data_IF_206351203841
#
_entry.id   IF_206351203841
#
_cell.length_a   1.000
_cell.length_b   1.000
_cell.length_c   1.000
_cell.angle_alpha   90.00
_cell.angle_beta   90.00
_cell.angle_gamma   90.00
#
_symmetry.space_group_name_H-M   'P 1'
#
loop_
_entity.id
_entity.type
_entity.pdbx_description
1 polymer ?
#
# COMPACT_ATOMS: atom_id res chain seq x y z
N UNK A 1 28.77 -3.60 16.37
CA UNK A 1 28.08 -2.41 15.54
C UNK A 1 26.55 -2.43 14.98
N UNK A 2 25.96 -2.00 14.89
CA UNK A 2 24.38 -2.51 14.36
C UNK A 2 25.01 -2.50 12.54
N UNK A 3 24.35 -3.16 11.83
CA UNK A 3 24.60 -3.19 10.34
C UNK A 3 23.89 -2.25 9.56
N UNK A 4 24.70 -1.57 9.52
CA UNK A 4 24.08 -0.18 8.70
C UNK A 4 23.07 -0.45 6.95
N UNK A 5 23.35 -1.71 6.59
CA UNK A 5 22.83 -2.24 5.45
C UNK A 5 21.40 -2.37 6.04
N UNK A 6 21.29 -3.17 6.87
CA UNK A 6 20.30 -4.11 7.68
C UNK A 6 18.89 -3.01 8.31
N UNK A 7 19.69 -1.61 9.04
CA UNK A 7 19.00 -0.50 9.16
C UNK A 7 18.33 -0.15 8.16
N UNK A 8 18.84 0.31 7.02
CA UNK A 8 18.39 1.11 5.56
C UNK A 8 17.60 0.31 4.84
N UNK A 9 17.63 -0.93 4.87
CA UNK A 9 16.34 -2.35 4.41
C UNK A 9 15.65 -1.84 4.99
N UNK A 10 15.35 -1.97 6.62
CA UNK A 10 14.36 -1.30 7.43
C UNK A 10 13.27 0.25 7.18
N UNK A 11 14.30 0.54 7.01
CA UNK A 11 13.75 2.08 6.55
C UNK A 11 12.74 2.12 5.42
N UNK A 12 13.56 2.17 4.11
CA UNK A 12 12.88 1.26 2.69
C UNK A 12 11.84 0.42 2.78
N UNK A 13 11.34 0.06 4.25
CA UNK A 13 10.33 -1.30 4.05
C UNK A 13 10.17 -2.12 3.30
N UNK A 14 11.54 -2.94 2.53
CA UNK A 14 11.65 -4.09 2.13
C UNK A 14 11.19 -5.44 2.81
N UNK A 15 10.80 -5.17 3.70
CA UNK A 15 9.96 -6.47 4.91
C UNK A 15 8.82 -7.12 4.08
N UNK A 16 8.34 -5.89 3.32
CA UNK A 16 6.79 -5.81 2.76
C UNK A 16 7.13 -6.64 1.38
N UNK A 17 6.71 -7.76 1.22
CA UNK A 17 7.02 -8.78 -0.45
C UNK A 17 6.09 -7.34 -1.62
N UNK A 18 7.08 -6.55 -2.70
CA UNK A 18 6.72 -5.82 -2.87
C UNK A 18 6.72 -6.69 -4.66
N UNK A 19 6.42 -6.02 -6.04
CA UNK A 19 6.75 -6.70 -7.08
C UNK A 19 5.39 -7.59 -7.66
N UNK A 20 4.36 -8.36 -6.69
CA UNK A 20 3.54 -8.90 -7.02
C UNK A 20 2.07 -8.13 -6.91
N UNK A 21 1.21 -8.28 -8.14
CA UNK A 21 0.30 -7.04 -8.18
C UNK A 21 -0.73 -7.85 -7.15
N UNK A 22 -1.17 -6.73 -5.97
CA UNK A 22 -2.18 -7.27 -5.12
C UNK A 22 -3.70 -6.50 -5.80
N UNK A 23 -4.38 -7.31 -5.52
CA UNK A 23 -6.12 -7.17 -5.76
C UNK A 23 -6.41 -5.77 -5.39
N UNK A 24 -6.58 -4.84 -6.04
CA UNK A 24 -7.06 -3.75 -5.10
C UNK A 24 -8.58 -4.10 -4.69
N UNK A 25 -8.87 -3.15 -3.27
CA UNK A 25 -10.56 -3.81 -3.45
C UNK A 25 -11.27 -3.59 -4.41
N UNK A 26 -12.53 -3.89 -4.46
CA UNK A 26 -13.35 -3.06 -5.72
C UNK A 26 -14.08 -1.71 -5.33
N UNK A 27 -13.74 -0.99 -6.16
CA UNK A 27 -13.94 0.36 -6.05
C UNK A 27 -15.14 0.93 -6.84
N UNK A 28 -16.24 1.31 -6.58
CA UNK A 28 -17.55 2.00 -6.86
C UNK A 28 -17.58 3.42 -7.41
N UNK A 29 -18.65 3.69 -8.36
CA UNK A 29 -18.69 5.15 -8.53
C UNK A 29 -18.46 6.55 -7.37
N UNK A 30 -18.70 5.46 -6.40
CA UNK A 30 -19.01 6.81 -5.36
C UNK A 30 -17.89 6.94 -4.28
N UNK A 31 -16.84 5.95 -5.09
CA UNK A 31 -15.35 5.73 -3.92
C UNK A 31 -15.44 5.05 -3.08
N UNK A 32 -16.25 4.48 -3.00
CA UNK A 32 -16.49 3.72 -1.80
C UNK A 32 -15.58 2.18 -2.08
N UNK A 33 -15.50 1.10 -1.37
CA UNK A 33 -14.96 -0.17 -1.30
C UNK A 33 -15.97 -1.05 -0.72
N UNK A 34 -15.01 -2.17 -0.85
CA UNK A 34 -16.24 -3.68 -0.67
C UNK A 34 -15.60 -3.77 1.17
N UNK A 35 -14.72 -2.64 1.41
CA UNK A 35 -14.52 -2.59 2.96
C UNK A 35 -15.26 -1.30 3.55
N UNK A 36 -16.14 -2.16 4.57
CA UNK A 36 -16.85 -0.56 5.18
C UNK A 36 -15.48 0.25 5.41
N UNK A 37 -16.01 1.65 5.72
CA UNK A 37 -15.45 2.29 5.77
C UNK A 37 -14.29 2.95 5.29
N UNK A 38 -13.79 2.23 4.36
CA UNK A 38 -12.39 2.74 3.52
C UNK A 38 -13.38 3.22 1.87
N UNK A 39 -13.02 4.05 2.07
CA UNK A 39 -12.88 4.91 0.72
C UNK A 39 -11.97 5.29 -0.20
N UNK A 40 -11.40 5.76 -1.15
CA UNK A 40 -10.26 6.36 -2.40
C UNK A 40 -10.67 7.53 -2.66
N UNK A 41 -9.59 8.09 -2.42
CA UNK A 41 -9.89 9.91 -2.77
C UNK A 41 -8.40 10.26 -3.13
N UNK A 42 -8.16 11.68 -3.59
CA UNK A 42 -7.28 12.25 -4.60
C UNK A 42 -6.99 11.61 -5.55
N UNK A 43 -5.75 12.05 -5.99
CA UNK A 43 -5.37 11.65 -7.22
C UNK A 43 -5.42 9.94 -7.77
N UNK A 44 -5.65 9.44 -6.95
CA UNK A 44 -6.60 8.04 -6.96
C UNK A 44 -7.88 7.99 -7.30
N UNK A 45 -8.42 8.69 -7.24
CA UNK A 45 -9.94 8.78 -8.06
C UNK A 45 -10.09 8.93 -9.62
N UNK A 46 -9.28 9.46 -10.58
CA UNK A 46 -8.53 9.79 -11.79
C UNK A 46 -7.56 9.60 -12.29
#
# INVERSE_FOLDING_TARGET
MKNPIQKYTKWLHTQWPAGVVEKLPRVKEDYSTNVSGLYITGDLTG
#
